data_IF_679006212017
#
_entry.id   IF_679006212017
#
_cell.length_a   1.000
_cell.length_b   1.000
_cell.length_c   1.000
_cell.angle_alpha   90.00
_cell.angle_beta   90.00
_cell.angle_gamma   90.00
#
_symmetry.space_group_name_H-M   'P 1'
#
loop_
_entity.id
_entity.type
_entity.pdbx_description
1 polymer ?
#
# COMPACT_ATOMS: atom_id res chain seq x y z
N UNK A 1 29.92 0.90 -31.48
CA UNK A 1 28.70 1.19 -31.65
C UNK A 1 28.32 2.47 -30.48
N UNK A 2 27.84 4.00 -30.66
CA UNK A 2 28.54 4.08 -29.76
C UNK A 2 26.85 4.56 -28.72
N UNK A 3 27.42 4.69 -27.52
CA UNK A 3 26.07 5.09 -26.10
C UNK A 3 25.23 6.61 -27.14
N UNK A 4 24.23 6.03 -27.63
CA UNK A 4 23.47 6.54 -27.84
C UNK A 4 22.83 7.19 -26.95
N UNK A 5 23.03 8.84 -26.14
CA UNK A 5 22.89 9.50 -25.34
C UNK A 5 21.04 9.57 -25.67
N UNK A 6 20.02 8.80 -24.87
CA UNK A 6 19.10 8.69 -24.58
C UNK A 6 18.50 9.94 -23.81
N UNK A 7 17.73 10.89 -24.88
CA UNK A 7 16.72 12.00 -24.17
C UNK A 7 15.68 12.05 -23.24
N UNK A 8 15.13 12.02 -22.29
CA UNK A 8 14.67 12.09 -21.55
C UNK A 8 13.71 13.02 -21.74
N UNK A 9 12.11 12.49 -22.12
CA UNK A 9 10.93 13.62 -22.08
C UNK A 9 9.89 13.25 -21.07
N UNK A 10 9.21 14.37 -19.89
CA UNK A 10 8.48 14.47 -18.93
C UNK A 10 7.32 14.87 -20.18
N UNK A 11 5.81 13.93 -19.87
CA UNK A 11 4.16 14.22 -20.46
C UNK A 11 3.65 13.79 -18.90
N UNK A 12 3.09 14.97 -18.46
CA UNK A 12 2.03 15.03 -17.24
C UNK A 12 0.79 14.66 -17.24
N UNK A 13 0.28 13.74 -16.99
CA UNK A 13 -1.45 13.21 -17.04
C UNK A 13 -2.49 13.19 -16.02
N UNK A 14 -3.06 13.82 -16.15
CA UNK A 14 -4.05 14.05 -15.14
C UNK A 14 -4.86 12.83 -14.34
N UNK A 15 -5.10 12.44 -15.56
CA UNK A 15 -5.98 10.92 -15.46
C UNK A 15 -5.23 9.86 -15.04
N UNK A 16 -3.65 9.88 -14.98
CA UNK A 16 -3.14 8.50 -14.97
C UNK A 16 -2.69 8.69 -13.63
N UNK A 17 -3.11 7.75 -12.70
CA UNK A 17 -2.87 6.98 -11.41
C UNK A 17 -1.91 6.58 -10.87
N UNK A 18 -1.81 6.09 -10.23
CA UNK A 18 0.05 5.69 -9.21
C UNK A 18 0.87 4.90 -10.40
N UNK A 19 1.39 5.18 -11.26
CA UNK A 19 1.85 4.37 -12.40
C UNK A 19 2.40 5.53 -13.23
N UNK A 20 3.67 4.75 -13.95
CA UNK A 20 4.02 5.35 -14.94
C UNK A 20 3.88 4.79 -15.96
N UNK A 21 4.03 5.49 -17.09
CA UNK A 21 3.69 5.07 -18.63
C UNK A 21 4.89 5.33 -19.71
N UNK A 22 5.74 4.43 -20.73
CA UNK A 22 7.21 4.86 -21.09
C UNK A 22 7.07 4.12 -22.34
N UNK A 23 7.50 5.22 -23.28
CA UNK A 23 7.58 5.04 -24.62
C UNK A 23 8.87 5.70 -24.94
N UNK A 24 9.62 4.70 -25.95
CA UNK A 24 11.01 4.32 -26.45
C UNK A 24 11.02 4.75 -27.61
N UNK A 25 11.93 5.29 -28.81
CA UNK A 25 12.14 5.73 -29.95
C UNK A 25 13.48 5.84 -29.67
N UNK A 26 14.50 5.87 -31.27
CA UNK A 26 15.74 5.31 -30.69
C UNK A 26 17.06 6.49 -30.40
N UNK A 27 15.90 7.63 -30.13
CA UNK A 27 16.74 9.10 -29.47
C UNK A 27 16.50 9.70 -27.97
N UNK A 28 15.16 9.03 -27.90
CA UNK A 28 14.62 9.90 -26.94
C UNK A 28 13.52 8.27 -25.89
N UNK A 29 13.15 9.00 -24.75
CA UNK A 29 12.82 8.00 -23.56
C UNK A 29 11.45 9.26 -23.39
N UNK A 30 10.02 8.72 -23.55
CA UNK A 30 9.40 9.83 -23.14
C UNK A 30 8.27 8.97 -21.66
N UNK A 31 8.20 9.51 -20.76
CA UNK A 31 8.18 9.33 -19.37
C UNK A 31 6.69 10.04 -19.19
N UNK A 32 5.55 9.24 -19.37
CA UNK A 32 4.05 9.62 -18.69
C UNK A 32 4.04 9.67 -17.25
N UNK A 33 4.01 10.77 -16.52
CA UNK A 33 3.69 10.44 -15.34
C UNK A 33 2.25 11.43 -14.83
N UNK A 34 1.76 11.11 -13.95
CA UNK A 34 0.39 11.67 -12.94
C UNK A 34 1.22 12.84 -12.91
N UNK A 35 -0.26 13.61 -12.72
CA UNK A 35 0.33 15.50 -12.58
C UNK A 35 0.98 15.78 -11.34
N UNK A 36 0.48 15.03 -9.94
CA UNK A 36 1.10 15.06 -8.91
C UNK A 36 3.00 15.09 -9.01
N UNK A 37 3.33 14.74 -10.25
CA UNK A 37 4.69 14.80 -10.24
C UNK A 37 5.13 15.90 -10.97
N UNK A 38 4.29 17.06 -11.29
CA UNK A 38 4.94 17.88 -12.13
C UNK A 38 5.87 18.65 -11.81
N UNK A 39 5.58 19.28 -9.93
CA UNK A 39 6.57 19.44 -9.40
C UNK A 39 7.72 18.94 -8.15
N UNK A 40 7.92 17.75 -8.80
CA UNK A 40 8.97 16.75 -8.19
C UNK A 40 10.31 17.32 -8.23
N UNK A 41 10.55 16.84 -6.84
CA UNK A 41 12.37 17.64 -6.32
C UNK A 41 13.32 17.04 -7.67
N UNK A 42 14.11 17.54 -7.36
CA UNK A 42 15.48 16.95 -8.77
C UNK A 42 15.96 15.86 -8.22
N UNK A 43 15.58 15.21 -6.92
CA UNK A 43 16.13 14.13 -6.63
C UNK A 43 15.09 12.62 -7.22
N UNK A 44 13.80 13.00 -6.78
CA UNK A 44 12.82 12.45 -7.79
C UNK A 44 13.37 12.12 -9.07
N UNK A 45 13.05 13.37 -9.79
CA UNK A 45 13.67 12.82 -11.40
C UNK A 45 14.29 12.28 -11.51
N UNK A 46 15.45 12.47 -10.51
CA UNK A 46 16.68 11.55 -11.11
C UNK A 46 16.90 10.11 -10.77
N UNK A 47 15.69 9.78 -9.70
CA UNK A 47 15.66 8.57 -9.66
C UNK A 47 14.35 7.71 -10.66
N UNK A 48 13.52 8.62 -11.13
CA UNK A 48 13.07 8.32 -12.05
C UNK A 48 12.87 8.14 -13.74
N UNK A 49 14.44 9.14 -13.49
CA UNK A 49 14.67 8.77 -15.04
C UNK A 49 15.78 7.73 -15.24
N UNK A 50 16.39 7.62 -14.06
CA UNK A 50 17.62 6.39 -13.81
C UNK A 50 16.28 5.01 -14.05
N UNK A 51 15.46 5.02 -13.37
CA UNK A 51 14.45 3.68 -13.15
C UNK A 51 14.08 3.88 -14.93
N UNK A 52 13.35 4.85 -15.33
CA UNK A 52 13.16 4.81 -16.88
C UNK A 52 14.04 4.05 -18.18
N UNK A 53 15.43 4.30 -17.91
CA UNK A 53 16.61 4.25 -18.49
C UNK A 53 17.11 2.41 -18.58
N UNK A 54 16.82 2.54 -17.18
CA UNK A 54 17.27 0.89 -17.08
C UNK A 54 15.81 -0.02 -17.45
N UNK A 55 14.75 0.59 -17.02
CA UNK A 55 13.69 -0.39 -17.45
C UNK A 55 13.46 -0.49 -19.02
N UNK A 56 13.72 0.88 -19.73
CA UNK A 56 13.80 0.57 -21.27
C UNK A 56 14.91 -0.51 -21.77
N UNK A 57 15.82 -0.15 -21.46
CA UNK A 57 17.23 -0.98 -21.58
C UNK A 57 17.01 -2.40 -21.49
N UNK A 58 16.06 -2.92 -20.64
CA UNK A 58 15.94 -4.18 -19.84
C UNK A 58 17.20 -4.51 -19.48
N UNK A 59 18.01 -3.44 -18.33
CA UNK A 59 18.86 -4.38 -17.64
C UNK A 59 18.63 -3.92 -16.19
N UNK A 60 19.63 -4.57 -15.42
CA UNK A 60 19.33 -5.02 -13.92
C UNK A 60 18.79 -3.81 -13.28
N UNK A 61 18.50 -3.58 -12.89
CA UNK A 61 17.66 -2.70 -11.65
C UNK A 61 18.35 -3.31 -10.47
N UNK A 62 18.92 -2.20 -9.47
CA UNK A 62 19.51 -2.51 -8.06
C UNK A 62 17.89 -2.60 -7.30
N UNK A 63 18.23 -3.14 -6.17
CA UNK A 63 17.00 -2.90 -5.09
C UNK A 63 16.89 -1.76 -4.64
N UNK A 64 17.64 -0.81 -4.23
CA UNK A 64 17.96 0.64 -3.62
C UNK A 64 16.81 1.07 -4.65
N UNK A 65 17.18 1.78 -6.01
CA UNK A 65 16.59 1.95 -7.01
C UNK A 65 14.95 1.80 -6.76
N UNK A 66 14.78 0.67 -6.94
CA UNK A 66 13.47 0.26 -7.19
C UNK A 66 12.30 0.40 -5.51
N UNK A 67 13.75 0.64 -4.04
CA UNK A 67 12.99 0.92 -2.91
C UNK A 67 12.71 2.69 -3.09
N UNK A 68 13.61 3.42 -3.87
CA UNK A 68 13.58 4.92 -3.73
C UNK A 68 12.51 5.50 -4.92
N UNK A 69 12.51 4.44 -6.07
CA UNK A 69 11.05 4.91 -6.58
C UNK A 69 9.85 4.73 -5.90
N UNK A 70 9.86 3.47 -5.24
CA UNK A 70 8.40 3.18 -4.36
C UNK A 70 8.11 4.35 -3.32
N UNK A 71 9.12 4.75 -2.46
CA UNK A 71 8.72 5.74 -1.58
C UNK A 71 8.60 7.03 -2.52
N UNK A 72 9.24 7.51 -3.36
CA UNK A 72 8.36 8.42 -4.07
C UNK A 72 7.28 8.52 -4.38
N UNK A 73 6.49 7.23 -4.56
CA UNK A 73 5.42 7.04 -5.47
C UNK A 73 4.11 6.93 -3.76
N UNK A 74 4.82 6.89 -3.14
CA UNK A 74 4.19 6.16 -1.22
C UNK A 74 4.43 7.66 -1.20
N UNK A 75 5.19 8.56 -1.02
CA UNK A 75 5.04 10.17 -0.63
C UNK A 75 3.82 10.98 -1.39
N UNK A 76 3.80 10.87 -2.66
CA UNK A 76 3.51 11.77 -3.94
C UNK A 76 1.69 11.16 -3.81
N UNK A 77 1.80 9.83 -3.59
CA UNK A 77 0.26 9.58 -3.76
C UNK A 77 -0.43 8.65 -2.34
N UNK A 78 0.43 8.19 -1.38
CA UNK A 78 -0.11 8.22 -0.06
C UNK A 78 0.22 9.24 1.47
N UNK A 79 0.39 10.33 0.41
CA UNK A 79 1.00 11.72 1.64
C UNK A 79 0.01 12.54 1.60
N UNK A 80 -1.49 11.96 1.05
CA UNK A 80 -2.90 13.36 1.13
C UNK A 80 -3.22 12.53 2.83
N UNK A 81 -3.06 13.14 3.39
CA UNK A 81 -4.04 13.03 4.56
C UNK A 81 -5.31 12.61 4.34
N UNK A 82 -6.18 11.74 4.99
CA UNK A 82 -7.12 10.99 4.47
C UNK A 82 -8.24 12.28 4.48
N UNK A 83 -8.02 13.26 3.38
CA UNK A 83 -8.81 13.66 2.31
C UNK A 83 -10.32 13.69 1.51
N UNK A 84 -9.78 12.25 0.76
CA UNK A 84 -10.16 11.68 -0.11
C UNK A 84 -11.58 11.37 0.65
N UNK A 85 -12.73 11.92 0.42
CA UNK A 85 -14.08 11.68 1.26
C UNK A 85 -14.35 10.14 1.11
N UNK A 86 -14.25 9.73 2.79
CA UNK A 86 -14.17 8.09 2.89
C UNK A 86 -15.35 7.52 2.17
N UNK A 87 -15.09 6.31 1.63
CA UNK A 87 -16.53 5.82 1.46
C UNK A 87 -17.68 5.52 3.05
N UNK A 88 -18.19 6.53 3.01
CA UNK A 88 -18.69 6.66 4.69
C UNK A 88 -19.95 5.65 5.44
N UNK A 89 -20.41 5.03 4.07
CA UNK A 89 -21.22 3.71 4.42
C UNK A 89 -20.71 2.71 5.37
N UNK A 90 -20.99 2.95 6.56
CA UNK A 90 -20.41 2.05 7.43
C UNK A 90 -21.75 1.02 8.21
N UNK A 91 -22.86 0.56 7.38
CA UNK A 91 -23.91 0.44 7.18
C UNK A 91 -23.85 -0.97 8.20
N UNK A 92 -22.61 -1.84 7.22
CA UNK A 92 -22.47 -3.42 7.81
C UNK A 92 -21.63 -3.50 8.93
N UNK A 93 -20.86 -2.64 9.24
CA UNK A 93 -19.57 -2.91 9.76
C UNK A 93 -18.98 -1.67 10.29
N UNK A 94 -18.87 -1.30 11.60
CA UNK A 94 -18.75 0.06 12.39
C UNK A 94 -17.06 0.01 12.38
N UNK A 95 -16.30 0.39 11.47
CA UNK A 95 -14.68 -0.03 11.69
C UNK A 95 -14.11 0.58 12.98
N UNK A 96 -14.16 1.67 13.04
CA UNK A 96 -13.90 2.51 14.29
C UNK A 96 -14.39 1.91 15.53
N UNK A 97 -15.84 1.33 15.97
CA UNK A 97 -16.14 0.92 16.86
C UNK A 97 -15.01 -1.02 16.57
N UNK A 98 -14.75 -1.32 16.11
CA UNK A 98 -13.82 -2.54 15.60
C UNK A 98 -12.51 -2.22 16.15
N UNK A 99 -11.63 -1.06 15.55
CA UNK A 99 -10.68 -0.74 15.41
C UNK A 99 -10.60 -0.30 17.44
N UNK A 100 -11.57 0.55 18.22
CA UNK A 100 -11.29 0.94 19.43
C UNK A 100 -11.34 -0.46 20.44
N UNK A 101 -12.42 -1.18 19.81
CA UNK A 101 -12.50 -2.67 20.67
C UNK A 101 -10.85 -3.52 20.99
N UNK A 102 -10.44 -3.53 19.22
CA UNK A 102 -9.51 -4.77 19.27
C UNK A 102 -8.08 -3.39 19.88
N UNK A 103 -8.03 -2.71 19.77
CA UNK A 103 -7.05 -1.54 20.51
C UNK A 103 -7.12 -1.96 22.08
N UNK A 104 -7.95 -1.52 22.89
CA UNK A 104 -8.19 -2.31 24.25
C UNK A 104 -7.67 -3.46 24.79
N UNK A 105 -8.84 -4.58 24.10
CA UNK A 105 -8.25 -5.73 24.14
C UNK A 105 -6.60 -6.43 23.51
N UNK A 106 -5.96 -5.89 22.78
CA UNK A 106 -4.70 -6.86 22.39
C UNK A 106 -3.78 -5.96 22.43
N UNK A 107 -3.86 -4.86 22.31
CA UNK A 107 -2.61 -3.78 22.50
C UNK A 107 -2.80 -2.75 23.50
N UNK A 108 -3.43 -2.85 24.70
CA UNK A 108 -3.70 -2.11 25.69
C UNK A 108 -3.48 -0.51 25.32
N UNK A 109 -4.16 -0.10 24.15
CA UNK A 109 -4.61 1.19 23.63
C UNK A 109 -2.88 1.52 23.31
N UNK A 110 -1.87 0.89 23.02
CA UNK A 110 -0.67 1.50 22.41
C UNK A 110 -1.09 1.37 20.57
N UNK A 111 -1.74 1.28 19.92
CA UNK A 111 -2.08 0.95 18.64
C UNK A 111 -2.47 2.14 18.70
N UNK A 112 -1.65 3.40 17.84
CA UNK A 112 -2.09 4.61 17.48
C UNK A 112 -2.04 4.68 15.82
N UNK A 113 -3.23 5.23 15.48
CA UNK A 113 -3.54 5.39 13.71
C UNK A 113 -4.37 6.58 14.31
N UNK A 114 -4.15 7.53 12.76
CA UNK A 114 -4.84 9.17 12.75
C UNK A 114 -5.99 8.77 12.32
N UNK A 115 -6.55 7.73 11.52
CA UNK A 115 -8.26 7.32 10.80
C UNK A 115 -7.89 5.73 10.37
N UNK A 116 -9.22 5.51 10.43
CA UNK A 116 -9.57 4.08 9.87
C UNK A 116 -10.26 4.36 9.22
N UNK A 117 -10.77 3.51 7.81
CA UNK A 117 -11.78 3.62 7.01
C UNK A 117 -11.70 3.05 5.78
N UNK A 118 -12.97 3.04 5.24
CA UNK A 118 -13.20 1.73 3.71
C UNK A 118 -12.34 2.73 2.46
N UNK A 119 -11.57 1.55 1.69
CA UNK A 119 -11.36 2.22 0.22
C UNK A 119 -12.60 2.61 -0.47
N UNK A 120 -12.40 3.43 -1.40
CA UNK A 120 -13.32 4.50 -2.58
C UNK A 120 -13.23 3.02 -3.84
N UNK A 121 -12.51 2.38 -3.77
CA UNK A 121 -12.30 1.00 -4.42
C UNK A 121 -12.56 -0.25 -3.84
N UNK A 122 -13.71 -0.75 -4.70
CA UNK A 122 -13.95 -2.19 -3.92
C UNK A 122 -12.45 -3.32 -4.80
N UNK A 123 -11.95 -3.79 -3.52
CA UNK A 123 -10.88 -4.69 -3.98
C UNK A 123 -10.65 -6.38 -3.42
N UNK A 124 -10.28 -7.34 -3.81
CA UNK A 124 -11.10 -8.75 -3.67
C UNK A 124 -9.42 -9.10 -3.46
N UNK A 125 -8.16 -8.05 -4.35
CA UNK A 125 -6.85 -9.01 -3.81
C UNK A 125 -6.19 -7.76 -2.69
N UNK A 126 -6.89 -6.77 -2.50
CA UNK A 126 -6.20 -6.15 -1.32
C UNK A 126 -7.03 -5.65 -0.09
N UNK A 127 -7.08 -6.69 0.90
CA UNK A 127 -8.67 -6.44 1.93
C UNK A 127 -8.28 -5.33 2.70
N UNK A 128 -7.01 -5.04 3.26
CA UNK A 128 -6.41 -3.99 4.33
C UNK A 128 -5.13 -3.41 3.87
N UNK A 129 -4.75 -2.30 4.71
CA UNK A 129 -3.75 -2.15 4.53
C UNK A 129 -3.38 -0.82 5.32
N UNK A 130 -1.95 -1.03 6.35
CA UNK A 130 -1.94 0.45 7.04
C UNK A 130 -0.88 1.25 6.28
N UNK A 131 -1.29 2.45 6.50
CA UNK A 131 -0.54 3.70 5.45
C UNK A 131 0.40 4.38 5.87
N UNK A 132 1.99 3.88 6.51
CA UNK A 132 2.57 4.42 7.44
C UNK A 132 3.00 5.88 6.68
N UNK A 133 3.25 6.32 5.95
CA UNK A 133 3.06 8.12 5.64
C UNK A 133 1.90 8.50 6.04
N UNK A 134 0.47 8.14 6.26
CA UNK A 134 -0.63 9.21 6.80
C UNK A 134 -0.62 8.53 8.26
N UNK A 135 -0.15 7.53 8.73
CA UNK A 135 -0.49 6.64 9.90
C UNK A 135 -2.15 6.08 9.73
N UNK A 136 -2.53 5.39 8.92
CA UNK A 136 -4.04 5.45 8.94
C UNK A 136 -4.31 3.84 8.00
N UNK A 137 -5.34 3.26 8.72
CA UNK A 137 -5.79 2.07 8.22
C UNK A 137 -7.10 2.12 7.25
N UNK A 138 -6.66 1.27 6.39
CA UNK A 138 -7.67 1.43 4.91
C UNK A 138 -8.07 -0.08 4.96
N UNK A 139 -9.69 0.19 5.04
CA UNK A 139 -10.29 -1.49 4.69
C UNK A 139 -10.65 -1.41 3.51
N UNK A 140 -11.05 -2.76 2.75
CA UNK A 140 -11.41 -2.31 1.33
C UNK A 140 -12.80 -2.48 1.45
N UNK A 141 -13.70 -1.44 0.77
CA UNK A 141 -14.71 -1.85 0.58
C UNK A 141 -15.59 -3.14 0.13
N UNK A 142 -15.19 -3.71 -0.35
CA UNK A 142 -15.56 -4.85 -0.63
C UNK A 142 -15.89 -5.97 0.43
N UNK A 143 -15.46 -5.64 1.71
CA UNK A 143 -15.63 -6.42 2.61
C UNK A 143 -17.19 -5.55 3.57
N UNK A 144 -17.38 -4.39 3.19
CA UNK A 144 -18.45 -3.83 3.58
C UNK A 144 -19.64 -4.69 3.15
N UNK A 145 -20.00 -5.88 3.92
CA UNK A 145 -21.29 -6.31 3.51
C UNK A 145 -21.60 -7.52 4.45
N UNK A 146 -23.61 -7.31 4.58
CA UNK A 146 -24.18 -8.87 5.37
C UNK A 146 -23.66 -10.10 5.39
N UNK A 147 -22.94 -10.24 4.37
CA UNK A 147 -22.78 -11.59 3.91
C UNK A 147 -21.15 -11.41 4.85
N UNK A 148 -20.53 -10.76 4.78
CA UNK A 148 -19.30 -10.95 5.36
C UNK A 148 -19.35 -10.79 6.74
N UNK A 149 -18.76 -11.78 7.57
CA UNK A 149 -19.01 -12.11 9.38
C UNK A 149 -18.41 -10.81 9.90
N UNK A 150 -18.80 -10.02 10.69
CA UNK A 150 -18.13 -9.50 11.56
C UNK A 150 -16.53 -9.75 12.62
N UNK A 151 -16.51 -11.03 12.45
CA UNK A 151 -14.75 -11.46 13.08
C UNK A 151 -14.39 -11.34 11.73
N UNK A 152 -14.31 -11.44 10.57
CA UNK A 152 -13.62 -11.50 9.19
C UNK A 152 -13.13 -10.20 9.20
N UNK A 153 -13.96 -9.17 9.19
CA UNK A 153 -13.57 -7.42 8.92
C UNK A 153 -12.87 -7.26 10.15
N UNK A 154 -13.32 -7.46 11.46
CA UNK A 154 -12.48 -7.36 12.91
C UNK A 154 -11.04 -8.22 12.73
N UNK A 155 -10.87 -9.27 11.98
CA UNK A 155 -9.56 -10.01 11.93
C UNK A 155 -8.63 -8.93 10.64
N UNK A 156 -9.16 -8.33 9.66
CA UNK A 156 -8.43 -7.73 8.96
C UNK A 156 -8.12 -6.33 9.46
N UNK A 157 -9.46 -5.59 10.49
CA UNK A 157 -8.66 -4.88 10.50
C UNK A 157 -7.26 -4.33 11.94
N UNK A 158 -7.47 -6.28 12.61
CA UNK A 158 -6.63 -6.53 13.59
C UNK A 158 -5.20 -6.61 13.16
N UNK A 159 -5.35 -7.15 11.90
CA UNK A 159 -4.12 -7.61 10.98
C UNK A 159 -3.18 -6.40 10.40
N UNK A 160 -4.45 -4.90 10.28
CA UNK A 160 -3.56 -3.61 10.06
C UNK A 160 -2.57 -3.39 11.10
N UNK A 161 -3.62 -3.39 12.39
CA UNK A 161 -2.95 -2.82 13.37
C UNK A 161 -1.72 -3.42 13.76
N UNK A 162 -1.51 -4.74 13.65
CA UNK A 162 -0.41 -5.95 13.99
C UNK A 162 0.64 -5.47 13.04
N UNK A 163 0.48 -4.40 11.95
CA UNK A 163 1.35 -3.92 10.99
C UNK A 163 1.72 -2.58 11.76
N UNK A 164 1.29 -1.78 12.28
CA UNK A 164 1.30 -0.43 13.04
C UNK A 164 2.70 -0.90 13.83
N UNK A 165 1.89 -1.73 15.19
CA UNK A 165 2.52 -2.37 16.15
C UNK A 165 3.89 -3.05 15.31
N UNK A 166 3.75 -3.84 15.12
CA UNK A 166 5.07 -4.90 14.11
C UNK A 166 5.69 -4.40 12.75
N UNK A 167 6.18 -3.34 12.63
CA UNK A 167 6.53 -2.82 10.97
C UNK A 167 7.54 -3.43 10.49
N UNK A 168 7.51 -3.97 9.31
CA UNK A 168 8.48 -4.55 8.43
C UNK A 168 9.78 -4.63 9.04
N UNK A 169 10.69 -5.67 9.11
CA UNK A 169 11.92 -5.47 9.18
C UNK A 169 12.71 -5.79 8.59
N UNK A 170 13.67 -5.11 8.23
CA UNK A 170 14.88 -5.53 7.20
C UNK A 170 15.97 -6.33 7.66
N UNK A 171 15.78 -7.68 7.03
CA UNK A 171 16.96 -8.43 7.78
C UNK A 171 17.86 -9.29 6.46
N UNK A 172 19.18 -8.35 6.65
CA UNK A 172 20.08 -8.69 5.26
C UNK A 172 19.42 -7.87 3.72
N UNK A 173 19.26 -7.95 3.13
CA UNK A 173 18.60 -7.60 1.94
C UNK A 173 17.03 -7.82 1.47
N UNK A 174 16.65 -8.48 2.64
CA UNK A 174 15.29 -8.79 2.39
C UNK A 174 14.07 -8.15 3.30
N UNK A 175 13.17 -7.34 2.91
CA UNK A 175 12.11 -6.61 3.25
C UNK A 175 11.30 -8.06 4.14
N UNK A 176 10.87 -8.15 5.64
CA UNK A 176 9.90 -9.16 5.64
C UNK A 176 9.04 -8.59 6.65
N UNK A 177 7.94 -8.34 5.83
CA UNK A 177 6.68 -8.08 6.48
C UNK A 177 5.99 -8.86 7.77
N UNK A 178 5.49 -10.21 7.74
CA UNK A 178 5.11 -11.22 8.18
C UNK A 178 6.69 -11.71 9.08
N UNK A 179 7.68 -10.89 10.05
CA UNK A 179 8.39 -11.47 10.90
C UNK A 179 7.72 -12.37 12.33
N UNK A 180 8.36 -13.08 12.86
CA UNK A 180 8.38 -13.89 14.10
C UNK A 180 6.97 -13.14 14.59
N UNK A 181 7.63 -12.09 15.30
CA UNK A 181 6.95 -11.67 16.22
C UNK A 181 5.36 -10.70 16.10
N UNK A 182 5.37 -10.64 14.47
CA UNK A 182 3.82 -10.27 13.59
C UNK A 182 3.33 -11.56 14.11
N UNK A 183 3.70 -12.54 13.55
CA UNK A 183 3.14 -14.04 13.51
C UNK A 183 2.47 -14.26 15.05
N UNK A 184 2.87 -14.18 15.89
CA UNK A 184 3.18 -14.02 16.97
C UNK A 184 1.59 -13.35 17.51
N UNK A 185 1.38 -12.37 17.07
CA UNK A 185 0.42 -11.56 17.64
C UNK A 185 -0.50 -11.73 16.76
N UNK A 186 -0.63 -11.89 15.35
CA UNK A 186 -1.62 -12.08 14.21
C UNK A 186 -2.48 -13.53 14.97
N UNK A 187 -1.66 -14.66 15.51
CA UNK A 187 -2.23 -15.50 15.89
C UNK A 187 -3.16 -15.44 17.47
N UNK A 188 -2.60 -14.61 18.12
CA UNK A 188 -3.23 -14.20 19.55
C UNK A 188 -5.10 -13.94 19.27
N UNK A 189 -5.20 -13.30 17.65
CA UNK A 189 -6.94 -12.97 17.56
C UNK A 189 -7.54 -14.36 17.74
N UNK A 190 -9.02 -14.20 18.92
CA UNK A 190 -9.67 -15.13 19.30
C UNK A 190 -10.59 -16.07 18.05
N UNK A 191 -10.86 -15.62 17.03
CA UNK A 191 -11.56 -16.39 15.90
C UNK A 191 -10.19 -16.33 14.57
N UNK A 192 -8.97 -16.65 15.39
CA UNK A 192 -8.04 -16.80 14.26
C UNK A 192 -8.44 -18.04 13.48
N UNK A 193 -8.29 -19.26 13.50
CA UNK A 193 -8.73 -20.50 12.79
C UNK A 193 -10.00 -20.00 12.47
N UNK A 194 -11.00 -19.97 12.56
CA UNK A 194 -12.05 -19.57 11.59
C UNK A 194 -12.36 -18.62 10.53
N UNK A 195 -11.43 -17.73 11.33
CA UNK A 195 -10.99 -16.87 9.48
C UNK A 195 -10.43 -17.20 8.63
N UNK A 196 -9.47 -17.63 9.12
CA UNK A 196 -8.14 -18.86 7.89
C UNK A 196 -9.47 -20.11 7.32
N UNK A 197 -10.37 -20.43 7.84
CA UNK A 197 -10.98 -21.73 7.08
C UNK A 197 -12.11 -20.25 6.56
N UNK A 198 -12.33 -19.98 6.69
CA UNK A 198 -13.66 -18.04 5.61
C UNK A 198 -12.51 -18.65 4.42
N UNK A 199 -10.89 -17.35 5.00
CA UNK A 199 -10.91 -16.89 3.69
C UNK A 199 -10.23 -18.31 2.46
N UNK A 200 -9.82 -19.29 3.16
CA UNK A 200 -9.42 -20.37 2.22
C UNK A 200 -10.46 -20.87 1.48
N UNK A 201 -11.97 -21.08 2.06
CA UNK A 201 -12.93 -21.55 1.48
C UNK A 201 -13.30 -20.31 0.76
N UNK A 202 -13.01 -19.27 0.73
CA UNK A 202 -13.36 -18.19 -0.55
C UNK A 202 -11.99 -17.69 -1.60
N UNK A 203 -11.00 -18.58 -1.38
CA UNK A 203 -9.92 -18.80 -2.79
C UNK A 203 -9.11 -17.18 -2.08
N UNK A 204 -9.07 -16.81 -1.19
CA UNK A 204 -8.32 -15.42 -0.25
C UNK A 204 -6.98 -16.39 0.16
N UNK A 205 -5.94 -15.50 -0.12
CA UNK A 205 -4.68 -15.63 0.47
C UNK A 205 -4.82 -14.43 1.84
N UNK A 206 -4.38 -15.14 2.68
CA UNK A 206 -4.19 -13.80 3.79
C UNK A 206 -2.43 -14.50 4.93
#
# INVERSE_FOLDING_TARGET
>A
IGNVILVVNWVFNPRLKKSLRFQKTLRQITITAPEQFAEMSGDVRSDLEEYAVLRMKRSTMSRELRKRVRSHFDLYFDSSPVKRKHYSDDSHHKLQGYFDKLNSEYFNNQCQVEAIGWSHHSSKRLLGKWCHATNSIIISSFLNSAKVPATVVQFIVYHEMCHQQFPPKQKLQRRVVHHRDFRKQEARYRDFVFVKDWFRGKGFII
#
